data_IF_092423345795
#
_entry.id   IF_092423345795
#
_cell.length_a   1.000
_cell.length_b   1.000
_cell.length_c   1.000
_cell.angle_alpha   90.00
_cell.angle_beta   90.00
_cell.angle_gamma   90.00
#
_symmetry.space_group_name_H-M   'P 1'
#
loop_
_entity.id
_entity.type
_entity.pdbx_description
1 polymer ?
#
# COMPACT_ATOMS: atom_id res chain seq x y z
N UNK A 1 8.26 -4.79 20.88
CA UNK A 1 9.85 -4.92 21.52
C UNK A 1 10.12 -3.80 22.26
N UNK A 2 9.81 -3.32 23.83
CA UNK A 2 9.93 -1.98 24.71
C UNK A 2 11.38 -1.26 23.89
N UNK A 3 11.25 -0.04 23.42
CA UNK A 3 12.43 0.33 22.73
C UNK A 3 13.47 0.75 24.02
N UNK A 4 14.74 -0.21 23.73
CA UNK A 4 16.05 0.11 24.70
C UNK A 4 16.48 1.12 24.10
N UNK A 5 16.24 2.10 24.73
CA UNK A 5 16.95 3.83 24.60
C UNK A 5 18.17 4.07 25.07
N UNK A 6 18.95 4.26 23.96
CA UNK A 6 20.54 4.36 23.75
C UNK A 6 20.78 6.05 23.18
N UNK A 7 21.94 6.08 22.72
CA UNK A 7 22.31 7.19 22.48
C UNK A 7 22.30 6.60 20.69
N UNK A 8 21.40 7.16 20.10
CA UNK A 8 21.79 7.20 18.50
C UNK A 8 20.06 6.91 18.28
N UNK A 9 20.12 5.64 17.26
CA UNK A 9 18.57 5.67 16.98
C UNK A 9 18.07 4.57 17.74
N UNK A 10 16.84 4.26 18.07
CA UNK A 10 16.36 3.10 18.56
C UNK A 10 16.43 1.57 18.23
N UNK A 11 16.69 1.79 16.77
CA UNK A 11 16.87 0.47 15.99
C UNK A 11 18.15 -0.01 15.07
N UNK A 12 18.25 -1.21 15.07
CA UNK A 12 19.31 -1.82 14.41
C UNK A 12 19.94 -1.85 13.06
N UNK A 13 18.75 -1.19 12.39
CA UNK A 13 18.86 -1.69 10.11
C UNK A 13 20.06 -0.12 9.84
N UNK A 14 20.07 0.54 10.28
CA UNK A 14 20.65 1.93 9.63
C UNK A 14 21.21 2.73 10.90
N UNK A 15 22.65 3.26 10.72
CA UNK A 15 22.78 4.13 11.76
C UNK A 15 22.12 5.38 12.00
N UNK A 16 22.37 6.01 12.73
CA UNK A 16 22.16 7.87 13.00
C UNK A 16 23.01 8.52 12.03
N UNK A 17 22.17 9.06 11.25
CA UNK A 17 22.82 9.61 10.08
C UNK A 17 21.75 11.60 10.14
N UNK A 18 22.67 12.50 10.69
CA UNK A 18 21.97 14.03 10.45
C UNK A 18 22.36 14.35 8.79
N UNK A 19 21.45 15.39 9.02
CA UNK A 19 21.70 15.70 7.23
C UNK A 19 22.54 16.31 7.17
N UNK A 20 22.98 17.70 7.98
CA UNK A 20 24.36 18.02 7.62
C UNK A 20 25.94 17.27 7.23
N UNK A 21 25.39 15.64 8.07
CA UNK A 21 26.81 15.16 7.78
C UNK A 21 26.38 13.89 6.98
N UNK A 22 25.31 14.14 6.20
CA UNK A 22 24.54 13.06 4.84
C UNK A 22 25.71 13.03 3.82
N UNK A 23 26.23 11.92 3.41
CA UNK A 23 27.19 11.72 2.13
C UNK A 23 25.92 11.79 0.68
N UNK A 24 26.38 12.70 -0.13
CA UNK A 24 25.90 12.42 -1.06
C UNK A 24 24.80 11.35 -1.62
N UNK A 25 24.07 11.03 -1.76
CA UNK A 25 23.33 10.07 -2.44
C UNK A 25 23.83 9.89 -3.91
N UNK A 26 24.65 9.29 -4.74
CA UNK A 26 24.21 9.13 -6.00
C UNK A 26 23.37 7.76 -6.27
N UNK A 27 22.75 8.22 -7.39
CA UNK A 27 21.69 6.82 -8.12
C UNK A 27 22.39 7.08 -9.39
N UNK A 28 21.86 5.48 -9.62
CA UNK A 28 22.26 5.20 -10.93
C UNK A 28 22.49 6.31 -11.96
N UNK A 29 23.01 5.98 -12.80
CA UNK A 29 23.12 7.12 -14.16
C UNK A 29 23.20 8.70 -13.91
N UNK A 30 23.61 8.66 -12.27
CA UNK A 30 24.17 9.87 -11.94
C UNK A 30 22.98 10.87 -11.78
N UNK A 31 21.98 10.01 -11.60
CA UNK A 31 20.13 10.73 -11.53
C UNK A 31 20.35 11.52 -10.41
N UNK A 32 19.69 12.63 -10.13
CA UNK A 32 19.48 13.07 -8.83
C UNK A 32 18.20 13.15 -8.03
N UNK A 33 17.28 11.94 -8.90
CA UNK A 33 16.20 11.94 -7.95
C UNK A 33 16.13 10.56 -8.81
N UNK A 34 15.47 9.41 -7.30
CA UNK A 34 14.89 8.56 -7.75
C UNK A 34 12.90 8.54 -7.71
N UNK A 35 12.04 7.83 -8.73
CA UNK A 35 10.87 8.01 -8.74
C UNK A 35 10.74 6.58 -8.51
N UNK A 36 9.61 6.40 -7.75
CA UNK A 36 9.00 5.28 -7.19
C UNK A 36 7.11 5.45 -7.62
N UNK A 37 6.54 4.38 -7.86
CA UNK A 37 5.49 4.00 -8.01
C UNK A 37 4.74 2.82 -7.28
N UNK A 38 4.25 3.28 -6.53
CA UNK A 38 3.95 2.20 -5.25
C UNK A 38 2.15 2.16 -5.85
N UNK A 39 1.65 1.06 -6.21
CA UNK A 39 0.08 0.34 -5.84
C UNK A 39 -0.23 -0.19 -5.07
N UNK A 40 -1.15 0.08 -4.45
CA UNK A 40 -2.00 -0.93 -3.30
C UNK A 40 -3.15 -1.27 -3.80
N UNK A 41 -2.92 -2.59 -3.35
CA UNK A 41 -3.72 -3.79 -3.87
C UNK A 41 -4.25 -4.28 -2.39
N UNK A 42 -5.51 -3.69 -1.86
CA UNK A 42 -6.08 -4.05 -0.50
C UNK A 42 -7.70 -4.53 -0.90
N UNK A 43 -7.78 -5.39 0.10
CA UNK A 43 -8.82 -6.25 0.04
C UNK A 43 -9.90 -5.54 1.12
N UNK A 44 -11.20 -5.30 0.81
CA UNK A 44 -12.48 -5.15 2.23
C UNK A 44 -12.87 -6.11 2.39
N UNK A 45 -12.89 -7.27 3.65
CA UNK A 45 -13.84 -7.89 4.14
C UNK A 45 -15.35 -7.47 4.19
N UNK A 46 -16.20 -8.46 3.92
CA UNK A 46 -17.53 -8.19 3.74
C UNK A 46 -18.17 -8.24 5.33
N UNK A 47 -17.65 -8.92 5.92
CA UNK A 47 -17.84 -8.91 7.78
C UNK A 47 -16.31 -9.23 8.24
N UNK A 48 -16.34 -8.41 9.17
CA UNK A 48 -15.26 -8.50 10.06
C UNK A 48 -15.75 -8.48 11.99
N UNK A 49 -14.57 -9.31 11.68
CA UNK A 49 -14.71 -9.42 13.73
C UNK A 49 -14.92 -8.23 14.19
N UNK A 50 -16.26 -8.37 15.17
CA UNK A 50 -16.55 -7.44 16.46
C UNK A 50 -15.62 -6.91 17.11
N UNK A 51 -14.29 -7.30 17.44
CA UNK A 51 -13.04 -6.61 18.42
C UNK A 51 -12.11 -6.39 17.42
N UNK A 52 -12.36 -6.29 16.26
CA UNK A 52 -11.44 -5.77 15.10
C UNK A 52 -11.01 -4.29 15.31
N UNK A 53 -9.79 -3.59 15.39
CA UNK A 53 -9.79 -2.37 15.74
C UNK A 53 -9.59 -1.48 14.44
N UNK A 54 -10.68 -0.01 14.17
CA UNK A 54 -11.19 0.63 13.48
C UNK A 54 -10.35 1.56 12.99
N UNK A 55 -9.93 1.07 11.60
CA UNK A 55 -9.00 2.17 10.61
C UNK A 55 -9.72 3.38 10.70
N UNK A 56 -10.06 4.48 11.64
CA UNK A 56 -10.51 6.12 11.32
C UNK A 56 -9.68 6.55 10.24
N UNK A 57 -9.89 6.69 8.72
CA UNK A 57 -9.31 7.73 7.71
C UNK A 57 -9.21 8.72 7.87
N UNK A 58 -8.27 9.71 8.92
CA UNK A 58 -8.31 11.11 9.12
C UNK A 58 -8.56 11.91 7.86
N UNK A 59 -8.60 11.24 6.47
CA UNK A 59 -8.27 12.19 5.34
C UNK A 59 -9.15 11.63 4.16
N UNK A 60 -10.27 12.02 4.84
CA UNK A 60 -12.13 11.73 4.08
C UNK A 60 -12.18 10.80 2.42
N UNK A 61 -11.77 9.77 2.64
CA UNK A 61 -11.64 8.90 1.46
C UNK A 61 -13.52 8.86 1.54
N UNK A 62 -13.72 7.34 0.55
CA UNK A 62 -15.27 7.18 0.55
C UNK A 62 -15.20 6.32 1.66
N UNK A 63 -14.66 5.91 3.13
CA UNK A 63 -13.84 5.56 4.22
C UNK A 63 -14.24 6.70 4.94
N UNK A 64 -13.61 7.72 4.63
CA UNK A 64 -13.72 9.16 5.66
C UNK A 64 -14.92 10.01 5.54
N UNK A 65 -15.99 9.61 4.68
CA UNK A 65 -17.13 10.29 4.23
C UNK A 65 -17.82 9.62 5.60
N UNK A 66 -17.60 8.67 6.17
CA UNK A 66 -18.11 7.97 7.65
C UNK A 66 -17.39 9.32 8.60
N UNK A 67 -18.04 9.44 9.60
CA UNK A 67 -18.06 10.72 10.74
C UNK A 67 -17.14 9.87 11.81
N UNK A 68 -16.04 9.39 11.80
CA UNK A 68 -15.46 8.47 12.55
C UNK A 68 -16.05 7.13 12.95
N UNK A 69 -17.45 6.86 12.49
CA UNK A 69 -17.49 5.11 12.69
C UNK A 69 -17.58 4.63 11.28
N UNK A 70 -17.17 3.56 11.87
CA UNK A 70 -17.91 2.14 10.49
C UNK A 70 -19.08 2.68 10.48
N UNK A 71 -19.46 2.53 8.85
CA UNK A 71 -20.61 2.26 8.54
C UNK A 71 -21.52 0.86 9.13
N UNK A 72 -22.51 1.07 9.60
CA UNK A 72 -23.38 -0.43 9.46
C UNK A 72 -23.62 -1.26 8.86
N UNK A 73 -23.17 -2.61 9.28
CA UNK A 73 -23.21 -3.87 8.20
C UNK A 73 -24.51 -3.34 7.83
N UNK A 74 -25.08 -4.00 6.76
CA UNK A 74 -23.93 -3.79 5.30
C UNK A 74 -22.98 -2.74 5.18
N UNK A 75 -21.51 -2.70 4.95
CA UNK A 75 -21.03 -1.66 4.53
C UNK A 75 -20.32 -1.51 3.05
N UNK A 76 -21.73 -1.06 2.09
CA UNK A 76 -21.49 -1.44 0.74
C UNK A 76 -20.59 -0.53 -0.07
N UNK A 77 -20.85 0.95 0.93
CA UNK A 77 -19.84 1.75 0.10
C UNK A 77 -18.47 1.62 -0.15
N UNK A 78 -17.83 0.98 1.10
CA UNK A 78 -16.62 0.85 1.44
C UNK A 78 -16.39 -0.61 0.22
N UNK A 79 -17.36 -1.48 0.47
CA UNK A 79 -16.99 -2.83 -0.07
C UNK A 79 -16.98 -2.77 -1.71
N UNK A 80 -17.98 -1.68 -2.30
CA UNK A 80 -18.25 -1.27 -3.67
C UNK A 80 -17.09 -0.53 -4.32
N UNK A 81 -16.64 0.04 -3.67
CA UNK A 81 -15.14 1.06 -3.82
C UNK A 81 -13.85 0.00 -4.35
N UNK A 82 -13.64 -0.94 -2.87
CA UNK A 82 -12.39 -1.83 -3.47
C UNK A 82 -12.90 -2.37 -4.41
N UNK A 83 -13.91 -3.29 -4.61
CA UNK A 83 -14.14 -4.27 -5.82
C UNK A 83 -14.12 -3.35 -7.11
N UNK A 84 -14.68 -2.07 -7.16
CA UNK A 84 -14.19 -1.06 -8.52
C UNK A 84 -12.72 -0.84 -8.72
N UNK A 85 -11.82 -0.66 -7.35
CA UNK A 85 -10.28 -0.94 -7.45
C UNK A 85 -9.72 -2.11 -7.78
N UNK A 86 -9.92 -3.36 -7.07
CA UNK A 86 -9.41 -4.47 -7.61
C UNK A 86 -9.89 -5.41 -9.33
N UNK A 87 -11.13 -4.74 -9.70
CA UNK A 87 -11.61 -5.18 -10.96
C UNK A 87 -11.91 -4.36 -12.04
N UNK A 88 -11.59 -2.87 -11.68
CA UNK A 88 -11.71 -1.62 -12.93
C UNK A 88 -10.50 -1.06 -13.20
N UNK A 89 -10.42 -0.57 -11.37
CA UNK A 89 -9.53 1.02 -11.41
C UNK A 89 -7.87 0.35 -12.26
N UNK A 90 -7.71 -0.81 -11.54
CA UNK A 90 -6.35 -1.23 -11.33
C UNK A 90 -6.11 -1.13 -12.84
N UNK A 91 -6.61 -1.75 -14.11
CA UNK A 91 -6.59 -1.98 -15.11
C UNK A 91 -6.01 -0.50 -16.11
N UNK A 92 -6.66 0.53 -15.88
CA UNK A 92 -6.37 2.12 -16.19
C UNK A 92 -5.15 2.17 -15.63
N UNK A 93 -4.40 2.25 -14.41
CA UNK A 93 -3.42 2.72 -13.46
C UNK A 93 -2.25 1.81 -14.46
N UNK A 94 -2.29 0.81 -14.57
CA UNK A 94 -1.50 -0.09 -15.27
C UNK A 94 -1.12 0.32 -16.62
N UNK A 95 -2.33 0.25 -17.12
CA UNK A 95 -2.66 1.04 -18.82
C UNK A 95 -1.25 2.13 -19.00
N UNK A 96 -1.55 3.04 -18.15
CA UNK A 96 -0.75 4.35 -18.00
C UNK A 96 0.48 3.75 -17.73
N UNK A 97 1.18 3.13 -16.58
CA UNK A 97 2.26 3.00 -15.77
C UNK A 97 2.69 2.05 -17.60
N UNK A 98 2.17 1.44 -18.19
CA UNK A 98 2.68 0.56 -19.23
C UNK A 98 3.22 1.33 -20.87
N UNK A 99 2.36 2.56 -20.86
CA UNK A 99 2.59 3.75 -21.57
C UNK A 99 3.91 4.26 -21.42
N UNK A 100 4.26 4.60 -20.03
CA UNK A 100 5.36 5.54 -20.25
C UNK A 100 6.30 4.84 -19.48
N UNK A 101 6.39 3.25 -19.72
CA UNK A 101 7.57 1.96 -19.22
C UNK A 101 7.78 2.41 -17.81
N UNK A 102 6.83 2.84 -16.99
CA UNK A 102 7.02 2.87 -15.52
C UNK A 102 7.01 1.23 -15.00
N UNK A 103 7.62 0.75 -14.13
CA UNK A 103 7.63 -1.10 -13.48
C UNK A 103 7.15 -0.25 -12.04
N UNK A 104 5.73 -0.96 -11.67
CA UNK A 104 5.28 -0.41 -10.49
C UNK A 104 5.85 -1.43 -9.33
N UNK A 105 5.88 -0.74 -8.22
CA UNK A 105 5.35 -1.86 -7.03
C UNK A 105 4.47 -1.71 -6.46
N UNK A 106 4.12 -2.91 -6.67
CA UNK A 106 2.20 -3.41 -6.09
C UNK A 106 2.65 -4.06 -4.47
N UNK A 107 1.70 -3.05 -4.02
CA UNK A 107 1.99 -3.60 -2.37
C UNK A 107 0.20 -4.06 -2.30
N UNK A 108 0.67 -5.79 -1.90
CA UNK A 108 -0.68 -6.75 -1.53
C UNK A 108 -1.05 -7.05 -0.29
N UNK A 109 -2.16 -7.29 -0.53
CA UNK A 109 -2.54 -7.87 0.88
C UNK A 109 -2.59 -9.08 0.49
N UNK A 110 -2.64 -10.06 1.13
CA UNK A 110 -2.16 -11.94 1.07
C UNK A 110 -3.75 -12.09 1.10
N UNK A 111 -5.15 -11.49 1.42
CA UNK A 111 -6.43 -11.71 1.11
C UNK A 111 -6.56 -11.54 -0.39
N UNK A 112 -6.27 -10.72 -0.98
CA UNK A 112 -5.94 -10.27 -2.62
C UNK A 112 -5.43 -11.15 -3.06
N UNK A 113 -4.06 -11.50 -2.92
CA UNK A 113 -3.36 -12.56 -3.57
C UNK A 113 -4.30 -14.01 -4.05
N UNK A 114 -5.55 -14.60 -2.82
CA UNK A 114 -6.18 -15.32 -2.02
C UNK A 114 -7.29 -15.14 -3.01
N UNK A 115 -8.05 -14.19 -3.29
CA UNK A 115 -9.55 -13.24 -3.93
C UNK A 115 -8.82 -13.35 -5.22
N UNK A 116 -7.89 -12.48 -5.42
CA UNK A 116 -8.37 -11.88 -7.23
C UNK A 116 -6.84 -12.49 -7.71
N UNK A 117 -6.41 -13.45 -7.88
CA UNK A 117 -5.08 -13.99 -8.41
C UNK A 117 -4.90 -13.72 -10.20
N UNK A 118 -5.65 -13.07 -10.55
CA UNK A 118 -5.76 -12.66 -11.78
C UNK A 118 -4.75 -11.35 -11.57
N UNK A 119 -4.90 -10.69 -10.57
CA UNK A 119 -3.91 -9.19 -10.04
C UNK A 119 -2.64 -9.80 -10.43
N UNK A 120 -2.32 -10.79 -9.39
CA UNK A 120 -0.81 -11.75 -9.29
C UNK A 120 -0.28 -11.77 -10.65
N UNK A 121 -1.07 -12.40 -11.66
CA UNK A 121 -1.05 -12.67 -12.73
C UNK A 121 -0.48 -11.53 -13.57
N UNK A 122 -1.14 -10.21 -13.63
CA UNK A 122 -0.73 -9.07 -14.30
C UNK A 122 0.36 -8.65 -13.55
N UNK A 123 0.58 -8.17 -12.51
CA UNK A 123 1.80 -7.95 -12.31
C UNK A 123 2.94 -8.57 -12.48
N UNK A 124 2.70 -9.92 -12.91
CA UNK A 124 4.19 -11.09 -12.97
C UNK A 124 4.31 -10.83 -14.16
N UNK A 125 2.86 -10.45 -15.33
CA UNK A 125 3.51 -10.71 -16.90
C UNK A 125 4.12 -8.97 -16.63
N UNK A 126 3.77 -8.03 -16.32
CA UNK A 126 4.98 -6.28 -16.35
C UNK A 126 6.23 -6.93 -15.82
N UNK A 127 6.18 -7.92 -14.91
CA UNK A 127 7.76 -8.13 -14.23
C UNK A 127 7.61 -7.17 -12.79
N UNK A 128 6.47 -6.84 -12.41
CA UNK A 128 6.60 -5.85 -11.72
C UNK A 128 6.92 -6.50 -9.95
N UNK A 129 7.40 -5.78 -9.34
CA UNK A 129 7.91 -6.11 -7.79
C UNK A 129 6.57 -6.19 -6.78
N UNK A 130 6.45 -7.29 -5.83
CA UNK A 130 5.48 -7.53 -4.75
C UNK A 130 6.03 -6.91 -3.64
N UNK A 131 5.65 -6.47 -2.65
CA UNK A 131 5.96 -5.80 -0.86
C UNK A 131 4.38 -6.65 -0.74
N UNK A 132 4.64 -7.32 0.52
CA UNK A 132 3.63 -7.27 1.30
C UNK A 132 2.85 -6.33 1.76
N UNK A 133 1.72 -6.63 2.15
CA UNK A 133 0.83 -5.22 2.49
C UNK A 133 -0.04 -5.63 4.00
N UNK A 134 0.39 -6.38 4.24
CA UNK A 134 -0.46 -7.47 5.61
C UNK A 134 -1.73 -8.24 4.76
N UNK A 135 -2.44 -8.38 5.60
CA UNK A 135 -3.39 -9.81 5.83
C UNK A 135 -4.55 -9.57 4.88
N UNK A 136 -5.68 -7.85 5.36
CA UNK A 136 -6.55 -7.40 4.73
C UNK A 136 -6.47 -6.24 4.96
N UNK A 137 -6.97 -5.07 4.11
CA UNK A 137 -7.31 -3.51 4.73
C UNK A 137 -8.05 -3.50 6.51
N UNK A 138 -9.08 -4.60 6.64
CA UNK A 138 -9.97 -4.51 7.44
C UNK A 138 -10.01 -5.23 8.28
#
# INVERSE_FOLDING_TARGET
MPAKRTYGMDQDFYPWSPIVTRPVLRWPDNARVAFAVIVNLEHWDWEVPADTPLAVSPMGGPEGMWTGNQPNFPDIGGYGNHEYGNRVGIFRILAVLDKYGIKPTLALDKAVADHFPFLVKEGQKRGAEFIAHGLSRR
#
